data_IF_056113492157
#
_entry.id   IF_056113492157
#
_cell.length_a   1.000
_cell.length_b   1.000
_cell.length_c   1.000
_cell.angle_alpha   90.00
_cell.angle_beta   90.00
_cell.angle_gamma   90.00
#
_symmetry.space_group_name_H-M   'P 1'
#
loop_
_entity.id
_entity.type
_entity.pdbx_description
1 polymer ?
#
# COMPACT_ATOMS: atom_id res chain seq x y z
N UNK A 1 -53.65 -32.44 29.80
CA UNK A 1 -54.79 -32.75 29.37
C UNK A 1 -53.89 -33.56 27.88
N UNK A 2 -53.74 -34.96 28.39
CA UNK A 2 -53.42 -35.24 27.18
C UNK A 2 -54.48 -36.66 26.65
N UNK A 3 -54.97 -36.44 25.48
CA UNK A 3 -55.85 -37.43 24.22
C UNK A 3 -54.28 -37.31 23.02
N UNK A 4 -54.15 -38.14 22.25
CA UNK A 4 -54.42 -39.62 22.56
C UNK A 4 -54.59 -40.49 20.97
N UNK A 5 -53.83 -41.80 21.25
CA UNK A 5 -53.97 -42.47 20.16
C UNK A 5 -54.25 -42.76 18.96
N UNK A 6 -54.56 -43.71 18.04
CA UNK A 6 -54.14 -44.94 17.90
C UNK A 6 -53.69 -45.42 16.54
N UNK A 7 -52.51 -46.27 15.84
CA UNK A 7 -52.23 -47.66 14.97
C UNK A 7 -53.45 -47.76 13.98
N UNK A 8 -52.71 -47.95 12.90
CA UNK A 8 -53.12 -49.09 12.09
C UNK A 8 -53.76 -49.47 10.93
N UNK A 9 -53.39 -50.06 9.85
CA UNK A 9 -53.98 -51.34 9.03
C UNK A 9 -54.21 -50.71 7.14
N UNK A 10 -53.53 -50.26 6.60
CA UNK A 10 -52.67 -51.79 5.32
C UNK A 10 -54.37 -51.71 4.16
N UNK A 11 -53.72 -51.85 3.10
CA UNK A 11 -53.53 -52.77 2.14
C UNK A 11 -53.12 -52.62 0.64
N UNK A 12 -52.26 -53.72 0.04
CA UNK A 12 -51.82 -53.77 -0.94
C UNK A 12 -52.12 -53.54 -2.55
N UNK A 13 -51.20 -53.65 -3.78
CA UNK A 13 -50.58 -53.44 -5.01
C UNK A 13 -50.02 -53.18 -5.61
N UNK A 14 -48.60 -53.88 -5.96
CA UNK A 14 -48.68 -54.25 -6.96
C UNK A 14 -48.60 -53.13 -8.22
N UNK A 15 -47.15 -53.22 -9.27
CA UNK A 15 -46.82 -54.43 -9.74
C UNK A 15 -45.40 -53.19 -10.99
N UNK A 16 -44.76 -53.60 -11.26
CA UNK A 16 -43.92 -53.34 -11.98
C UNK A 16 -42.50 -53.26 -11.51
N UNK A 17 -41.58 -54.86 -12.23
CA UNK A 17 -40.24 -54.94 -12.08
C UNK A 17 -39.37 -54.38 -13.47
N UNK A 18 -38.31 -54.10 -13.16
CA UNK A 18 -37.06 -54.18 -14.62
C UNK A 18 -35.82 -53.87 -13.47
N UNK A 19 -35.03 -54.51 -13.24
CA UNK A 19 -33.95 -55.42 -13.61
C UNK A 19 -32.61 -54.42 -14.18
N UNK A 20 -31.52 -55.03 -13.47
CA UNK A 20 -30.13 -54.50 -13.34
C UNK A 20 -29.61 -55.05 -14.62
N UNK A 21 -28.32 -55.05 -14.91
CA UNK A 21 -27.19 -55.31 -13.64
C UNK A 21 -26.12 -54.55 -13.61
N UNK A 22 -24.97 -54.80 -12.33
CA UNK A 22 -23.92 -54.28 -12.58
C UNK A 22 -22.38 -54.11 -13.30
N UNK A 23 -21.67 -53.39 -12.76
CA UNK A 23 -20.00 -53.35 -13.08
C UNK A 23 -19.22 -52.31 -12.37
N UNK A 24 -18.90 -53.07 -11.41
CA UNK A 24 -17.38 -53.51 -11.16
C UNK A 24 -16.11 -52.13 -11.43
N UNK A 25 -15.73 -51.57 -10.24
CA UNK A 25 -14.80 -51.64 -9.99
C UNK A 25 -13.04 -51.90 -10.70
N UNK A 26 -11.95 -51.08 -11.08
CA UNK A 26 -10.85 -50.47 -10.21
C UNK A 26 -10.53 -49.17 -10.40
N UNK A 27 -10.23 -48.29 -10.02
CA UNK A 27 -9.08 -48.16 -8.99
C UNK A 27 -7.94 -48.13 -9.53
N UNK A 28 -7.66 -46.84 -10.16
CA UNK A 28 -6.15 -46.89 -10.41
C UNK A 28 -5.92 -45.14 -9.67
N UNK A 29 -4.62 -44.49 -9.38
CA UNK A 29 -4.57 -43.40 -9.02
C UNK A 29 -3.55 -42.71 -9.91
N UNK A 30 -3.75 -41.50 -10.44
CA UNK A 30 -2.89 -40.70 -10.47
C UNK A 30 -3.38 -39.11 -9.93
N UNK A 31 -1.93 -38.70 -9.04
CA UNK A 31 -1.95 -37.74 -8.19
C UNK A 31 -2.10 -36.29 -9.35
N UNK A 32 -2.93 -35.85 -9.22
CA UNK A 32 -3.20 -34.52 -9.90
C UNK A 32 -2.71 -33.31 -8.85
N UNK A 33 -1.46 -32.49 -9.21
CA UNK A 33 -0.76 -31.61 -8.72
C UNK A 33 -1.31 -30.76 -8.56
N UNK A 34 -1.24 -30.05 -6.33
CA UNK A 34 -1.54 -29.23 -6.12
C UNK A 34 -1.01 -27.78 -7.09
N UNK A 35 -2.50 -27.01 -7.37
CA UNK A 35 -2.20 -25.54 -7.94
C UNK A 35 -1.28 -24.87 -7.72
N UNK A 36 -0.39 -24.44 -8.66
CA UNK A 36 0.43 -23.93 -8.92
C UNK A 36 0.47 -22.40 -8.05
N UNK A 37 1.47 -21.36 -7.82
CA UNK A 37 1.01 -20.53 -7.06
C UNK A 37 1.21 -19.71 -8.29
N UNK A 38 0.06 -18.80 -8.68
CA UNK A 38 -0.38 -18.09 -9.19
C UNK A 38 0.78 -16.92 -9.26
N UNK A 39 1.48 -16.37 -10.52
CA UNK A 39 2.51 -15.78 -10.70
C UNK A 39 1.75 -14.54 -11.15
N UNK A 40 2.22 -13.91 -9.56
CA UNK A 40 1.61 -12.11 -9.74
C UNK A 40 2.61 -11.64 -10.65
N UNK A 41 2.11 -10.78 -11.28
CA UNK A 41 2.80 -10.17 -12.36
C UNK A 41 4.04 -9.16 -12.19
N UNK A 42 5.28 -9.60 -12.48
CA UNK A 42 6.09 -8.42 -11.71
C UNK A 42 6.27 -6.88 -11.72
N UNK A 43 5.49 -6.22 -11.03
CA UNK A 43 5.40 -5.10 -11.45
C UNK A 43 6.81 -4.57 -11.28
N UNK A 44 7.12 -3.41 -11.74
CA UNK A 44 8.30 -2.79 -11.75
C UNK A 44 8.74 -1.66 -10.93
N UNK A 45 8.90 -2.35 -9.43
CA UNK A 45 8.84 -1.59 -8.01
C UNK A 45 9.96 -0.11 -8.29
N UNK A 46 10.39 0.42 -9.19
CA UNK A 46 11.63 1.87 -9.24
C UNK A 46 10.47 2.99 -9.04
N UNK A 47 9.27 3.56 -9.51
CA UNK A 47 9.12 5.35 -9.55
C UNK A 47 8.26 5.28 -8.35
N UNK A 48 8.12 4.68 -7.63
CA UNK A 48 6.45 4.68 -6.82
C UNK A 48 6.77 4.84 -4.88
N UNK A 49 7.55 4.85 -4.95
CA UNK A 49 8.17 4.97 -3.23
C UNK A 49 7.72 6.01 -2.59
N UNK A 50 7.04 6.11 -1.29
CA UNK A 50 6.42 7.36 -0.82
C UNK A 50 7.72 7.87 -0.21
N UNK A 51 8.68 8.88 -0.29
CA UNK A 51 10.08 8.37 -0.10
C UNK A 51 9.89 9.38 0.81
N UNK A 52 9.30 10.60 1.33
CA UNK A 52 9.82 11.23 2.58
C UNK A 52 9.76 11.30 3.98
N UNK A 53 9.09 9.48 3.91
CA UNK A 53 9.06 8.69 5.12
C UNK A 53 10.30 7.32 5.02
N UNK A 54 10.59 7.32 4.11
CA UNK A 54 11.87 6.54 3.81
C UNK A 54 12.86 6.39 4.36
N UNK A 55 13.14 8.14 4.82
CA UNK A 55 14.10 8.92 5.40
C UNK A 55 14.67 7.92 7.25
N UNK A 56 13.65 7.62 7.62
CA UNK A 56 13.55 6.61 9.10
C UNK A 56 13.92 5.50 8.79
N UNK A 57 14.37 4.69 7.84
CA UNK A 57 15.14 3.45 7.71
C UNK A 57 16.48 3.86 7.61
N UNK A 58 17.45 3.96 8.53
CA UNK A 58 18.81 3.69 8.30
C UNK A 58 19.64 3.19 7.16
N UNK A 59 20.39 3.98 6.18
CA UNK A 59 20.70 3.78 5.22
C UNK A 59 22.32 3.64 5.92
N UNK A 60 23.24 3.13 5.67
CA UNK A 60 25.06 3.78 5.58
C UNK A 60 25.01 5.34 5.77
N UNK A 61 25.42 6.17 6.68
CA UNK A 61 25.55 7.58 6.82
C UNK A 61 25.62 8.15 5.38
N UNK A 62 26.37 7.62 4.49
CA UNK A 62 26.70 8.82 2.86
C UNK A 62 25.31 8.48 2.05
N UNK A 63 24.83 7.85 2.26
CA UNK A 63 23.82 7.14 1.50
C UNK A 63 22.92 8.05 1.76
N UNK A 64 22.22 7.92 3.09
CA UNK A 64 21.06 9.22 3.13
C UNK A 64 20.70 10.63 2.67
N UNK A 65 21.91 10.80 2.85
CA UNK A 65 21.91 12.95 2.28
C UNK A 65 22.32 12.73 0.84
N UNK A 66 22.45 11.58 0.26
CA UNK A 66 22.08 11.35 -1.29
C UNK A 66 20.67 11.18 -1.97
N UNK A 67 20.44 10.32 -1.26
CA UNK A 67 18.51 10.24 -1.37
C UNK A 67 18.21 10.97 -0.96
N UNK A 68 18.16 12.05 0.26
CA UNK A 68 17.02 12.67 0.47
C UNK A 68 17.85 14.39 -0.26
N UNK A 69 18.42 14.35 -0.92
CA UNK A 69 18.94 15.01 -1.63
C UNK A 69 17.98 15.14 -3.24
N UNK A 70 18.09 14.12 -3.29
CA UNK A 70 17.12 13.87 -4.81
C UNK A 70 15.70 13.76 -4.61
N UNK A 71 15.25 13.40 -3.46
CA UNK A 71 13.92 13.86 -2.69
C UNK A 71 13.28 15.29 -2.31
N UNK A 72 14.03 16.14 -2.09
CA UNK A 72 14.01 17.16 -1.72
C UNK A 72 14.30 18.16 -3.77
N UNK A 73 14.78 17.83 -4.50
CA UNK A 73 15.13 18.23 -5.66
C UNK A 73 13.09 17.88 -6.31
N UNK A 74 12.98 16.55 -5.93
CA UNK A 74 11.75 16.23 -6.61
C UNK A 74 10.84 16.97 -5.74
N UNK A 75 10.84 17.12 -4.52
CA UNK A 75 9.14 17.59 -4.13
C UNK A 75 9.26 19.04 -3.16
N UNK A 76 10.62 19.53 -3.42
CA UNK A 76 11.09 20.92 -2.56
C UNK A 76 9.57 21.32 -2.27
N UNK A 77 8.71 21.94 -2.90
CA UNK A 77 7.58 22.93 -2.54
C UNK A 77 6.94 22.09 -1.81
N UNK A 78 6.35 20.55 -1.53
CA UNK A 78 5.62 20.12 -0.34
C UNK A 78 6.49 19.96 0.67
N UNK A 79 7.67 19.46 0.67
CA UNK A 79 8.61 19.24 1.61
C UNK A 79 8.85 20.81 3.05
N UNK A 80 8.67 21.91 1.96
CA UNK A 80 8.61 23.25 2.73
C UNK A 80 7.63 23.17 3.55
N UNK A 81 6.55 22.96 2.91
CA UNK A 81 5.03 23.65 3.34
C UNK A 81 4.61 22.67 4.42
N UNK A 82 5.10 21.06 4.78
CA UNK A 82 5.51 20.46 4.95
C UNK A 82 5.91 20.79 6.50
N UNK A 83 7.09 21.28 6.95
CA UNK A 83 7.70 21.45 7.65
C UNK A 83 7.05 22.52 8.49
N UNK A 84 6.61 23.79 7.58
CA UNK A 84 6.29 24.82 8.00
C UNK A 84 4.18 24.54 8.70
N UNK A 85 3.89 23.89 8.07
CA UNK A 85 2.52 23.22 8.86
C UNK A 85 2.68 22.19 10.31
N UNK A 86 4.24 22.09 10.21
CA UNK A 86 4.18 20.60 11.25
C UNK A 86 3.74 21.63 12.52
N UNK A 87 3.29 20.53 13.53
CA UNK A 87 2.49 21.07 14.57
C UNK A 87 3.89 20.94 15.35
N UNK A 88 4.01 21.72 16.19
CA UNK A 88 4.93 22.36 17.74
C UNK A 88 4.87 20.81 18.85
N UNK A 89 6.29 19.90 18.68
CA UNK A 89 6.55 18.94 19.25
C UNK A 89 6.52 17.32 18.47
N UNK A 90 6.35 17.59 16.64
CA UNK A 90 6.24 16.59 16.31
C UNK A 90 7.98 16.68 16.11
N UNK A 91 8.48 15.49 15.33
CA UNK A 91 10.33 15.09 14.89
C UNK A 91 10.04 16.04 13.42
N UNK A 92 11.06 16.83 13.33
CA UNK A 92 11.82 17.01 12.17
C UNK A 92 11.81 15.87 11.37
N UNK A 93 10.97 16.32 9.64
CA UNK A 93 11.68 15.55 8.91
C UNK A 93 12.65 15.56 7.84
N UNK A 94 13.22 17.07 8.12
CA UNK A 94 15.02 17.42 8.07
C UNK A 94 15.67 18.10 9.09
N UNK A 95 16.64 17.76 8.03
CA UNK A 95 17.81 18.34 9.69
C UNK A 95 17.31 19.75 8.74
N UNK A 96 18.45 20.35 9.61
CA UNK A 96 18.83 22.39 9.59
C UNK A 96 19.64 22.47 8.23
N UNK A 97 20.45 22.00 7.89
CA UNK A 97 21.10 21.75 6.80
C UNK A 97 20.82 21.43 5.46
N UNK A 98 19.68 20.33 5.50
CA UNK A 98 18.45 20.27 4.32
C UNK A 98 17.24 20.95 4.12
N UNK A 99 17.35 21.55 5.51
CA UNK A 99 16.02 22.95 5.49
C UNK A 99 16.60 24.21 4.52
N UNK A 100 17.56 24.41 5.04
CA UNK A 100 18.39 25.37 4.31
C UNK A 100 18.63 24.91 2.78
N UNK A 101 19.13 23.62 2.28
CA UNK A 101 19.11 23.76 0.93
C UNK A 101 18.10 23.43 0.15
N UNK A 102 16.74 23.07 0.83
CA UNK A 102 15.43 22.84 0.33
C UNK A 102 15.01 24.55 0.03
N UNK A 103 15.21 25.55 1.15
CA UNK A 103 14.86 26.96 0.80
C UNK A 103 15.92 27.94 -0.50
N UNK A 104 16.67 27.41 -0.62
CA UNK A 104 17.53 27.75 -1.87
C UNK A 104 17.53 27.48 -2.95
N UNK A 105 16.95 25.87 -3.28
CA UNK A 105 16.50 25.57 -4.45
C UNK A 105 15.32 26.43 -4.53
N UNK A 106 14.37 26.58 -3.72
CA UNK A 106 13.11 27.27 -4.45
C UNK A 106 13.40 28.28 -4.40
N UNK A 107 14.27 29.16 -4.02
CA UNK A 107 14.54 30.78 -4.24
C UNK A 107 15.26 30.42 -5.91
N UNK A 108 16.04 29.57 -6.21
CA UNK A 108 17.04 29.37 -7.26
C UNK A 108 15.79 29.00 -8.50
N UNK A 109 15.07 28.39 -8.04
CA UNK A 109 14.09 27.70 -9.29
C UNK A 109 12.95 28.70 -9.71
N UNK A 110 12.54 29.66 -9.02
CA UNK A 110 11.61 30.73 -8.87
C UNK A 110 12.56 31.60 -9.52
N UNK A 111 13.98 32.21 -9.18
CA UNK A 111 14.61 33.29 -10.17
C UNK A 111 14.76 32.84 -11.51
N UNK A 112 15.44 31.21 -11.51
CA UNK A 112 15.85 30.91 -13.09
C UNK A 112 14.20 31.08 -13.75
N UNK A 113 13.15 30.28 -13.51
CA UNK A 113 12.19 30.37 -14.10
C UNK A 113 11.70 31.96 -14.64
N UNK A 114 12.08 32.89 -13.26
CA UNK A 114 11.38 34.35 -13.74
C UNK A 114 11.98 34.72 -15.03
N UNK A 115 13.54 34.64 -14.74
CA UNK A 115 14.75 35.48 -15.92
C UNK A 115 14.22 34.35 -16.77
N UNK A 116 14.48 33.39 -17.14
CA UNK A 116 14.80 32.74 -18.66
C UNK A 116 13.17 32.36 -19.65
N UNK A 117 11.94 32.42 -18.94
CA UNK A 117 10.47 32.66 -18.94
C UNK A 117 9.38 33.87 -18.51
N UNK A 118 9.50 33.60 -17.36
CA UNK A 118 8.21 34.43 -16.97
C UNK A 118 7.72 35.41 -16.58
N UNK A 119 9.21 36.65 -16.71
CA UNK A 119 9.15 37.86 -17.10
C UNK A 119 8.99 38.31 -18.72
N UNK A 120 8.83 37.52 -19.51
CA UNK A 120 8.56 37.02 -21.34
C UNK A 120 6.97 37.01 -21.19
N UNK A 121 6.67 36.57 -20.38
CA UNK A 121 4.91 36.24 -20.33
C UNK A 121 4.15 36.73 -20.33
N UNK A 122 2.96 36.89 -20.96
CA UNK A 122 1.72 38.48 -20.44
C UNK A 122 1.58 38.28 -19.00
N UNK A 123 1.27 39.86 -18.38
CA UNK A 123 1.50 39.95 -16.91
C UNK A 123 0.55 38.54 -16.12
N UNK A 124 -0.63 38.37 -16.63
CA UNK A 124 -1.52 37.50 -15.75
C UNK A 124 -0.72 35.97 -15.37
N UNK A 125 0.48 35.54 -16.27
CA UNK A 125 1.09 34.34 -16.15
C UNK A 125 2.03 34.67 -16.05
N UNK A 126 2.53 35.61 -15.43
CA UNK A 126 4.35 35.67 -14.83
C UNK A 126 4.60 35.20 -13.58
N UNK A 127 3.10 34.53 -12.57
CA UNK A 127 3.39 33.61 -11.75
C UNK A 127 3.24 32.51 -11.85
N UNK A 128 3.85 31.44 -11.11
CA UNK A 128 3.69 30.09 -11.14
C UNK A 128 3.56 29.75 -9.74
N UNK A 129 2.74 28.72 -9.40
CA UNK A 129 2.21 28.04 -8.33
C UNK A 129 2.81 26.82 -7.77
N UNK A 130 4.81 26.86 -7.58
CA UNK A 130 5.43 25.62 -7.45
C UNK A 130 4.62 24.36 -6.83
N UNK A 131 3.68 25.06 -5.85
CA UNK A 131 3.03 23.72 -4.74
C UNK A 131 1.72 23.04 -5.88
N UNK A 132 1.87 23.71 -6.98
CA UNK A 132 0.70 23.19 -8.21
C UNK A 132 1.37 22.57 -8.71
N UNK A 133 2.57 22.99 -9.65
CA UNK A 133 3.29 22.62 -10.22
C UNK A 133 4.25 21.46 -10.72
N UNK A 134 4.73 20.96 -9.39
CA UNK A 134 5.60 20.45 -9.01
C UNK A 134 4.54 19.19 -8.04
N UNK A 135 4.77 17.70 -8.56
CA UNK A 135 3.95 16.24 -8.46
C UNK A 135 3.87 16.32 -6.86
N UNK A 136 3.23 16.16 -5.70
CA UNK A 136 3.15 15.31 -4.83
C UNK A 136 3.75 14.47 -4.57
N UNK A 137 3.93 13.80 -3.29
CA UNK A 137 4.92 12.72 -3.31
C UNK A 137 3.65 11.21 -3.39
N UNK A 138 3.45 10.55 -4.03
CA UNK A 138 2.46 9.96 -4.01
C UNK A 138 2.32 8.93 -2.79
N UNK A 139 1.41 8.78 -1.74
CA UNK A 139 1.24 7.91 -0.78
C UNK A 139 0.49 6.22 -0.99
N UNK A 140 -0.65 5.74 -2.16
CA UNK A 140 -0.86 5.39 -2.23
C UNK A 140 -0.15 4.12 -3.11
N UNK A 141 1.51 4.25 -3.27
CA UNK A 141 2.01 3.48 -3.37
C UNK A 141 2.17 2.49 -2.27
N UNK A 142 2.72 0.76 -3.23
CA UNK A 142 2.80 -0.30 -3.11
C UNK A 142 3.79 -0.32 -2.64
N UNK A 143 4.07 -0.98 -1.26
CA UNK A 143 5.61 -1.25 -0.93
C UNK A 143 5.88 -2.47 -0.35
N UNK A 144 7.10 -3.35 -0.66
CA UNK A 144 7.50 -4.73 0.24
C UNK A 144 7.98 -3.79 1.71
N UNK A 145 7.28 -4.64 2.55
CA UNK A 145 7.79 -4.63 4.00
C UNK A 145 7.89 -6.06 4.56
N UNK A 146 8.72 -6.30 5.44
CA UNK A 146 9.14 -7.44 6.78
C UNK A 146 8.69 -6.57 7.91
N UNK A 147 7.78 -7.33 8.89
CA UNK A 147 7.61 -6.91 10.34
C UNK A 147 8.70 -7.31 10.92
N UNK A 148 8.83 -6.37 11.95
CA UNK A 148 9.78 -6.45 12.77
C UNK A 148 9.44 -6.49 14.06
N UNK A 149 7.41 -6.02 14.41
CA UNK A 149 7.57 -6.44 15.84
C UNK A 149 5.77 -6.66 15.29
N UNK A 150 5.06 -7.70 16.08
CA UNK A 150 3.81 -8.15 15.40
C UNK A 150 2.88 -7.07 16.03
N UNK A 151 2.00 -6.69 14.85
CA UNK A 151 0.73 -5.39 14.55
C UNK A 151 0.09 -6.41 14.36
N UNK A 152 -1.66 -5.82 15.52
CA UNK A 152 -2.80 -6.20 15.44
C UNK A 152 -3.62 -5.19 14.31
N UNK A 153 -4.64 -5.68 13.98
CA UNK A 153 -5.45 -4.52 13.72
C UNK A 153 -5.20 -3.52 12.47
N UNK A 154 -4.59 -3.96 11.35
CA UNK A 154 -4.16 -2.91 10.65
C UNK A 154 -5.63 -2.70 9.28
N UNK A 155 -6.25 -1.37 9.42
CA UNK A 155 -7.23 -1.15 8.57
C UNK A 155 -6.24 -0.92 7.31
N UNK A 156 -6.80 -1.83 6.44
CA UNK A 156 -6.56 -1.71 4.57
C UNK A 156 -7.47 -1.33 3.69
N UNK A 157 -7.58 -0.13 3.87
CA UNK A 157 -8.48 0.45 2.56
C UNK A 157 -8.16 -0.02 1.30
N UNK A 158 -9.01 -0.63 0.25
CA UNK A 158 -8.99 -0.68 -0.81
C UNK A 158 -8.40 0.82 -1.42
N UNK A 159 -7.80 -0.09 -3.15
CA UNK A 159 -8.09 1.58 -4.16
C UNK A 159 -9.42 1.74 -4.70
N UNK A 160 -10.24 1.08 -4.67
CA UNK A 160 -11.63 1.33 -5.33
C UNK A 160 -12.32 1.47 -4.11
N UNK A 161 -13.61 1.91 -4.12
CA UNK A 161 -14.84 1.76 -3.63
C UNK A 161 -15.56 0.75 -3.51
N UNK A 162 -15.42 0.32 -4.30
CA UNK A 162 -16.33 -0.61 -4.25
C UNK A 162 -15.45 -2.06 -3.71
N UNK A 163 -14.35 -2.14 -3.42
CA UNK A 163 -13.91 -3.05 -2.06
C UNK A 163 -14.16 -2.72 -0.90
N UNK A 164 -14.25 -3.39 0.12
CA UNK A 164 -14.88 -2.90 1.74
C UNK A 164 -13.21 -3.08 2.48
N UNK A 165 -13.17 -2.01 2.92
CA UNK A 165 -12.24 -2.08 4.20
C UNK A 165 -11.92 -3.58 4.85
N UNK A 166 -10.64 -4.09 4.98
CA UNK A 166 -10.76 -5.28 5.72
C UNK A 166 -9.54 -5.03 6.51
N UNK A 167 -9.58 -5.91 8.12
CA UNK A 167 -8.34 -5.78 8.84
C UNK A 167 -7.67 -7.26 8.68
N UNK A 168 -6.30 -6.84 8.49
CA UNK A 168 -4.86 -7.65 8.99
C UNK A 168 -4.50 -7.56 9.94
N UNK A 169 -3.74 -9.09 10.11
CA UNK A 169 -2.33 -8.59 11.63
C UNK A 169 -1.52 -8.96 10.92
N UNK A 170 -0.49 -8.38 11.43
CA UNK A 170 1.13 -8.30 10.29
C UNK A 170 1.88 -9.18 11.54
N UNK A 171 2.36 -10.34 11.42
CA UNK A 171 3.19 -10.94 12.57
C UNK A 171 4.58 -10.96 12.24
N UNK A 172 5.32 -11.68 13.12
CA UNK A 172 6.98 -11.12 13.15
C UNK A 172 7.24 -11.66 11.85
N UNK A 173 8.54 -11.28 11.85
CA UNK A 173 9.39 -11.72 10.32
C UNK A 173 8.31 -12.01 8.98
N UNK A 174 7.25 -11.86 9.23
CA UNK A 174 6.48 -11.88 7.95
C UNK A 174 6.54 -10.96 6.77
N UNK A 175 5.98 -11.02 5.51
CA UNK A 175 6.67 -10.35 4.85
C UNK A 175 5.29 -9.83 3.76
N UNK A 176 5.17 -8.81 3.69
CA UNK A 176 3.76 -8.14 2.85
C UNK A 176 3.96 -7.42 1.96
N UNK A 177 2.91 -7.39 1.11
CA UNK A 177 2.64 -6.06 -0.27
C UNK A 177 1.30 -5.34 -0.05
N UNK A 178 1.60 -3.76 0.75
CA UNK A 178 0.92 -3.17 1.20
C UNK A 178 0.63 -1.47 1.18
N UNK A 179 -0.13 -0.98 0.79
CA UNK A 179 0.13 0.61 0.39
C UNK A 179 0.71 1.36 1.40
N UNK A 180 1.54 2.15 0.81
CA UNK A 180 2.47 3.02 1.93
C UNK A 180 1.67 3.97 2.69
N UNK A 181 0.52 4.40 2.45
CA UNK A 181 -0.44 4.74 3.63
C UNK A 181 -0.65 4.51 4.69
N UNK A 182 -1.72 3.38 4.41
CA UNK A 182 -1.62 1.91 5.30
C UNK A 182 -0.65 2.18 6.85
N UNK A 183 0.44 2.04 6.58
CA UNK A 183 1.82 1.22 7.23
C UNK A 183 2.68 2.59 7.71
N UNK A 184 2.74 3.90 7.22
CA UNK A 184 3.18 4.95 7.23
C UNK A 184 3.76 5.15 8.88
N UNK A 185 2.64 4.88 9.97
CA UNK A 185 2.99 4.92 10.96
C UNK A 185 3.75 4.07 11.67
N UNK A 186 3.79 3.05 11.05
CA UNK A 186 4.37 1.52 11.50
C UNK A 186 6.04 2.07 11.21
N UNK A 187 6.19 2.04 10.11
CA UNK A 187 7.05 2.64 9.55
C UNK A 187 8.02 3.91 10.50
N UNK A 188 7.26 4.49 10.57
CA UNK A 188 7.48 5.77 11.78
C UNK A 188 8.03 5.36 13.03
N UNK A 189 7.20 4.28 14.01
CA UNK A 189 7.62 3.47 14.98
C UNK A 189 8.60 2.62 15.11
N UNK A 190 9.47 1.89 13.86
CA UNK A 190 9.87 1.04 13.42
C UNK A 190 9.55 -0.56 13.61
N UNK A 191 8.17 -0.44 13.76
CA UNK A 191 7.70 -1.93 13.86
C UNK A 191 7.82 -2.69 12.20
N UNK A 192 7.96 -2.36 11.62
CA UNK A 192 7.98 -2.61 10.17
C UNK A 192 8.88 -1.91 9.27
N UNK A 193 9.94 -2.74 8.46
CA UNK A 193 10.90 -2.37 7.44
C UNK A 193 10.58 -2.70 6.19
N UNK A 194 10.70 -1.75 5.10
CA UNK A 194 10.52 -1.62 3.81
C UNK A 194 11.77 -2.28 3.16
N UNK A 195 11.97 -2.97 1.86
CA UNK A 195 12.78 -3.81 1.61
C UNK A 195 12.59 -3.67 0.45
#
# INVERSE_FOLDING_TARGET
MCHGAAAAHGRKSQEGQEGGPEGQHPSDGDGEDPLHPEQLPAVSAHEGTPLVCLLRERPPRSDRRAVLSVEIEKFFPHVLEKEKTRREGEPSSLSPEEFAFAREYMANTETYLKNVALKHMPPNLQKVDLLRAVPKPDLDSYVFLRVKERQENILVEPETDEQRDYVIDLEEGSQHLIRYKTIAPLVASGAVQLI
#
